data_IF_595891002570
#
_entry.id   IF_595891002570
#
_cell.length_a   1.000
_cell.length_b   1.000
_cell.length_c   1.000
_cell.angle_alpha   90.00
_cell.angle_beta   90.00
_cell.angle_gamma   90.00
#
_symmetry.space_group_name_H-M   'P 1'
#
loop_
_entity.id
_entity.type
_entity.pdbx_description
1 polymer ?
#
# COMPACT_ATOMS: atom_id res chain seq x y z
N UNK A 1 -18.19 107.24 -79.94
CA UNK A 1 -17.84 106.29 -79.22
C UNK A 1 -17.59 106.66 -78.06
N UNK A 2 -18.65 107.10 -77.06
CA UNK A 2 -18.59 107.51 -75.80
C UNK A 2 -17.99 106.65 -74.52
N UNK A 3 -17.18 107.64 -73.45
CA UNK A 3 -16.42 106.63 -72.79
C UNK A 3 -16.78 105.67 -71.65
N UNK A 4 -17.96 105.63 -71.43
CA UNK A 4 -18.54 104.71 -71.05
C UNK A 4 -18.77 103.48 -71.50
N UNK A 5 -18.99 103.04 -72.90
CA UNK A 5 -18.97 102.05 -73.38
C UNK A 5 -17.23 101.33 -73.39
N UNK A 6 -16.27 102.22 -73.08
CA UNK A 6 -14.88 101.73 -72.92
C UNK A 6 -15.04 101.41 -71.29
N UNK A 7 -15.31 102.20 -70.40
CA UNK A 7 -15.27 101.73 -69.12
C UNK A 7 -16.21 100.34 -69.02
N UNK A 8 -17.54 100.28 -70.00
CA UNK A 8 -18.26 99.02 -69.71
C UNK A 8 -16.84 97.80 -70.32
N UNK A 9 -16.83 97.94 -70.89
CA UNK A 9 -15.50 97.09 -71.48
C UNK A 9 -14.75 96.14 -70.25
N UNK A 10 -13.54 96.95 -70.29
CA UNK A 10 -12.74 97.06 -69.02
C UNK A 10 -13.51 96.20 -67.51
N UNK A 11 -14.70 96.71 -67.28
CA UNK A 11 -15.18 96.15 -66.30
C UNK A 11 -15.54 94.85 -66.45
N UNK A 12 -15.89 94.37 -67.84
CA UNK A 12 -16.74 93.52 -68.90
C UNK A 12 -15.27 91.92 -68.37
N UNK A 13 -14.20 92.50 -68.76
CA UNK A 13 -13.06 91.57 -69.25
C UNK A 13 -12.59 91.32 -67.37
N UNK A 14 -12.41 92.35 -66.94
CA UNK A 14 -11.75 92.52 -65.22
C UNK A 14 -12.63 91.11 -64.60
N UNK A 15 -13.91 91.17 -64.97
CA UNK A 15 -15.34 90.19 -63.69
C UNK A 15 -14.61 89.12 -64.95
N UNK A 16 -14.35 88.69 -66.29
CA UNK A 16 -14.09 87.55 -67.02
C UNK A 16 -12.97 86.92 -66.26
N UNK A 17 -11.75 88.03 -65.53
CA UNK A 17 -10.36 87.10 -65.31
C UNK A 17 -10.97 87.32 -63.82
N UNK A 18 -11.38 87.39 -63.05
CA UNK A 18 -12.30 87.22 -61.87
C UNK A 18 -12.71 85.79 -61.71
N UNK A 19 -13.67 85.31 -62.78
CA UNK A 19 -14.30 84.20 -62.91
C UNK A 19 -13.49 82.77 -62.97
N UNK A 20 -12.11 83.45 -64.11
CA UNK A 20 -11.31 82.28 -64.69
C UNK A 20 -10.83 82.00 -62.91
N UNK A 21 -10.41 83.01 -62.27
CA UNK A 21 -9.75 82.73 -61.36
C UNK A 21 -10.42 81.97 -59.70
N UNK A 22 -11.87 82.02 -60.03
CA UNK A 22 -12.82 81.64 -59.34
C UNK A 22 -12.75 80.01 -59.77
N UNK A 23 -12.87 79.67 -61.59
CA UNK A 23 -13.29 78.70 -61.74
C UNK A 23 -11.99 77.49 -61.50
N UNK A 24 -10.56 77.95 -61.22
CA UNK A 24 -9.27 77.67 -60.98
C UNK A 24 -9.14 77.49 -59.39
N UNK A 25 -9.98 78.19 -58.45
CA UNK A 25 -9.90 77.81 -57.29
C UNK A 25 -11.30 76.54 -57.02
N UNK A 26 -12.35 76.64 -57.68
CA UNK A 26 -13.66 75.80 -57.67
C UNK A 26 -12.49 74.32 -58.09
N UNK A 27 -11.76 74.08 -58.94
CA UNK A 27 -11.11 72.92 -59.39
C UNK A 27 -9.96 72.72 -58.58
N UNK A 28 -9.29 73.43 -57.81
CA UNK A 28 -8.39 73.28 -56.68
C UNK A 28 -9.27 72.68 -55.43
N UNK A 29 -10.49 73.41 -55.23
CA UNK A 29 -11.09 72.46 -54.10
C UNK A 29 -11.41 71.12 -54.12
N UNK A 30 -12.04 70.75 -55.37
CA UNK A 30 -12.73 69.29 -56.36
C UNK A 30 -11.65 68.59 -56.36
N UNK A 31 -9.72 68.89 -56.13
CA UNK A 31 -8.65 68.32 -56.42
C UNK A 31 -8.84 67.86 -54.88
N UNK A 32 -8.55 68.70 -54.07
CA UNK A 32 -8.58 68.38 -52.76
C UNK A 32 -9.65 67.40 -51.96
N UNK A 33 -11.20 67.83 -52.26
CA UNK A 33 -12.04 66.80 -51.77
C UNK A 33 -11.57 65.29 -52.54
N UNK A 34 -11.85 64.92 -53.95
CA UNK A 34 -11.23 63.46 -53.82
C UNK A 34 -10.08 63.04 -53.08
N UNK A 35 -9.01 63.85 -53.45
CA UNK A 35 -7.95 63.27 -52.33
C UNK A 35 -8.33 63.21 -50.38
N UNK A 36 -9.06 63.75 -50.00
CA UNK A 36 -9.72 63.22 -48.81
C UNK A 36 -10.31 62.46 -48.69
N UNK A 37 -11.74 61.85 -49.54
CA UNK A 37 -12.21 60.71 -50.08
C UNK A 37 -11.94 59.76 -50.08
N UNK A 38 -10.33 59.93 -50.84
CA UNK A 38 -9.35 58.61 -51.28
C UNK A 38 -8.47 58.16 -49.86
N UNK A 39 -8.43 59.12 -49.07
CA UNK A 39 -7.76 59.14 -47.60
C UNK A 39 -8.45 58.22 -46.52
N UNK A 40 -9.97 58.62 -46.46
CA UNK A 40 -11.32 58.28 -46.01
C UNK A 40 -11.38 57.35 -45.99
N UNK A 41 -11.20 56.43 -47.61
CA UNK A 41 -11.59 55.30 -47.54
C UNK A 41 -10.30 54.21 -47.49
N UNK A 42 -9.30 54.49 -47.39
CA UNK A 42 -7.94 54.11 -47.14
C UNK A 42 -7.57 53.78 -45.98
N UNK A 43 -8.24 54.46 -45.26
CA UNK A 43 -8.24 54.45 -43.47
C UNK A 43 -9.08 53.77 -43.38
N UNK A 44 -10.42 53.79 -43.95
CA UNK A 44 -12.02 52.63 -43.78
C UNK A 44 -11.44 51.44 -43.71
N UNK A 45 -10.72 51.11 -44.71
CA UNK A 45 -10.26 49.61 -45.39
C UNK A 45 -8.89 49.30 -43.90
N UNK A 46 -8.17 50.03 -43.68
CA UNK A 46 -7.58 49.46 -42.74
C UNK A 46 -7.73 49.76 -41.55
N UNK A 47 -8.40 50.27 -41.26
CA UNK A 47 -9.51 49.87 -40.12
C UNK A 47 -10.40 48.85 -39.85
N UNK A 48 -10.69 48.39 -40.79
CA UNK A 48 -11.77 46.51 -40.95
C UNK A 48 -10.75 45.78 -41.17
N UNK A 49 -9.61 45.92 -41.98
CA UNK A 49 -8.38 44.75 -41.95
C UNK A 49 -7.72 44.93 -40.37
N UNK A 50 -7.38 45.92 -39.36
CA UNK A 50 -7.02 45.89 -38.22
C UNK A 50 -8.26 44.85 -37.49
N UNK A 51 -9.61 45.52 -37.71
CA UNK A 51 -10.58 44.66 -36.86
C UNK A 51 -10.82 43.31 -36.95
N UNK A 52 -10.71 42.83 -38.46
CA UNK A 52 -10.60 41.22 -38.95
C UNK A 52 -9.69 40.61 -38.68
N UNK A 53 -8.58 41.44 -38.25
CA UNK A 53 -6.87 40.77 -38.01
C UNK A 53 -6.84 40.05 -35.92
N UNK A 54 -7.87 41.38 -35.13
CA UNK A 54 -8.05 41.63 -34.04
C UNK A 54 -9.37 40.10 -33.79
N UNK A 55 -10.27 39.80 -34.30
CA UNK A 55 -10.94 38.83 -33.96
C UNK A 55 -10.44 37.53 -34.28
N UNK A 56 -9.55 37.30 -35.54
CA UNK A 56 -8.87 36.44 -35.67
C UNK A 56 -7.92 35.30 -34.47
N UNK A 57 -7.27 36.91 -33.88
CA UNK A 57 -6.57 36.71 -32.64
C UNK A 57 -7.65 36.22 -31.65
N UNK A 58 -9.03 36.79 -31.29
CA UNK A 58 -9.59 36.93 -30.48
C UNK A 58 -9.87 35.19 -30.73
N UNK A 59 -9.93 34.41 -31.72
CA UNK A 59 -10.97 33.36 -32.28
C UNK A 59 -9.62 32.02 -31.52
N UNK A 60 -8.42 32.40 -32.07
CA UNK A 60 -7.07 31.91 -31.57
C UNK A 60 -6.79 31.25 -30.14
N UNK A 61 -7.04 32.79 -28.98
CA UNK A 61 -6.88 33.05 -27.89
C UNK A 61 -7.96 31.74 -27.43
N UNK A 62 -8.76 32.06 -27.67
CA UNK A 62 -10.08 31.22 -27.52
C UNK A 62 -10.26 29.63 -27.63
N UNK A 63 -9.27 29.39 -28.70
CA UNK A 63 -9.08 27.65 -28.80
C UNK A 63 -8.11 27.63 -28.48
N UNK A 64 -6.91 28.07 -28.13
CA UNK A 64 -5.85 28.03 -27.10
C UNK A 64 -6.53 27.65 -26.01
N UNK A 65 -6.87 28.65 -25.20
CA UNK A 65 -7.80 28.44 -23.63
C UNK A 65 -8.51 27.19 -24.01
N UNK A 66 -9.16 26.60 -24.81
CA UNK A 66 -10.33 25.61 -24.91
C UNK A 66 -9.18 24.43 -24.81
N UNK A 67 -8.51 24.28 -25.76
CA UNK A 67 -7.47 23.26 -25.34
C UNK A 67 -6.92 22.92 -24.06
N UNK A 68 -6.24 24.06 -23.41
CA UNK A 68 -6.04 23.71 -22.21
C UNK A 68 -6.76 23.23 -21.39
N UNK A 69 -7.58 23.75 -21.48
CA UNK A 69 -9.10 22.99 -20.15
C UNK A 69 -9.11 21.87 -20.50
N UNK A 70 -9.23 21.40 -21.95
CA UNK A 70 -9.96 19.72 -22.38
C UNK A 70 -8.02 18.84 -21.92
N UNK A 71 -7.11 19.20 -22.07
CA UNK A 71 -5.92 18.76 -21.09
C UNK A 71 -5.92 18.33 -20.04
N UNK A 72 -6.24 19.77 -19.17
CA UNK A 72 -6.50 19.31 -17.77
C UNK A 72 -7.77 18.63 -17.42
N UNK A 73 -8.77 18.76 -18.12
CA UNK A 73 -9.65 17.65 -17.64
C UNK A 73 -9.03 16.17 -17.86
N UNK A 74 -8.39 15.85 -18.98
CA UNK A 74 -7.80 14.61 -19.44
C UNK A 74 -6.66 14.72 -18.08
N UNK A 75 -6.06 15.12 -17.60
CA UNK A 75 -4.97 15.29 -16.58
C UNK A 75 -5.71 14.85 -15.54
N UNK A 76 -6.87 15.45 -14.76
CA UNK A 76 -7.94 14.77 -13.68
C UNK A 76 -8.19 13.61 -14.24
N UNK A 77 -9.12 13.38 -15.41
CA UNK A 77 -9.48 12.14 -15.11
C UNK A 77 -8.43 11.04 -15.25
N UNK A 78 -7.46 11.16 -15.47
CA UNK A 78 -5.75 9.96 -16.14
C UNK A 78 -5.48 10.01 -13.84
N UNK A 79 -5.47 11.15 -13.34
CA UNK A 79 -5.34 11.12 -11.99
C UNK A 79 -6.57 10.45 -11.17
N UNK A 80 -8.08 10.68 -11.49
CA UNK A 80 -8.65 9.74 -10.52
C UNK A 80 -8.88 8.65 -11.16
N UNK A 81 -8.46 7.88 -12.20
CA UNK A 81 -7.97 6.67 -12.55
C UNK A 81 -6.98 5.91 -11.96
N UNK A 82 -5.87 6.55 -12.16
CA UNK A 82 -4.52 6.14 -10.71
C UNK A 82 -5.07 5.77 -9.46
N UNK A 83 -5.98 6.91 -8.89
CA UNK A 83 -6.54 6.51 -7.46
C UNK A 83 -7.52 5.81 -7.56
N UNK A 84 -8.26 5.26 -8.36
CA UNK A 84 -9.36 4.34 -8.30
C UNK A 84 -8.68 2.93 -8.45
N UNK A 85 -7.74 2.81 -9.25
CA UNK A 85 -6.80 1.83 -9.53
C UNK A 85 -5.52 1.30 -8.28
N UNK A 86 -4.95 2.39 -7.34
CA UNK A 86 -4.78 2.66 -6.20
C UNK A 86 -5.54 1.95 -5.17
N UNK A 87 -6.96 2.49 -5.37
CA UNK A 87 -7.60 1.91 -4.09
C UNK A 87 -7.85 0.46 -4.03
N UNK A 88 -8.63 0.07 -5.29
CA UNK A 88 -8.65 -1.22 -6.13
C UNK A 88 -7.38 -2.11 -5.53
N UNK A 89 -6.41 -1.72 -5.79
CA UNK A 89 -5.13 -2.73 -5.36
C UNK A 89 -5.26 -2.84 -3.18
N UNK A 90 -5.47 -1.62 -3.09
CA UNK A 90 -5.46 -1.37 -1.43
C UNK A 90 -7.05 -2.43 -1.42
N UNK A 91 -7.51 -2.30 -1.70
CA UNK A 91 -8.80 -3.30 -1.79
C UNK A 91 -8.45 -4.55 -1.68
N UNK A 92 -7.52 -5.22 -2.24
CA UNK A 92 -7.54 -6.36 -2.36
C UNK A 92 -6.41 -6.65 -1.68
N UNK A 93 -5.35 -6.38 -1.14
CA UNK A 93 -4.30 -6.49 -0.42
C UNK A 93 -5.13 -6.12 1.03
N UNK A 94 -6.42 -5.61 1.10
CA UNK A 94 -7.20 -5.82 2.34
C UNK A 94 -7.34 -6.74 2.67
N UNK A 95 -7.92 -7.42 1.75
CA UNK A 95 -8.72 -8.79 1.57
C UNK A 95 -7.90 -9.56 2.57
N UNK A 96 -8.49 -10.75 3.51
CA UNK A 96 -8.22 -11.49 4.14
C UNK A 96 -7.66 -12.70 3.55
N UNK A 97 -7.13 -14.00 4.19
CA UNK A 97 -6.93 -14.94 3.19
C UNK A 97 -8.29 -15.87 3.12
N UNK A 98 -8.86 -16.88 2.71
CA UNK A 98 -10.36 -17.55 2.93
C UNK A 98 -9.48 -19.05 3.73
N UNK A 99 -8.26 -19.19 3.56
CA UNK A 99 -7.83 -20.43 4.47
C UNK A 99 -6.92 -19.95 5.85
N UNK A 100 -6.65 -18.65 5.90
CA UNK A 100 -5.68 -17.82 7.51
C UNK A 100 -6.36 -18.45 8.22
N UNK A 101 -6.74 -18.75 8.96
CA UNK A 101 -7.02 -20.25 10.16
C UNK A 101 -6.75 -21.24 9.93
N UNK A 102 -7.05 -21.86 8.75
CA UNK A 102 -6.13 -22.95 8.43
C UNK A 102 -4.66 -23.61 8.41
N UNK A 103 -3.88 -21.80 8.09
CA UNK A 103 -2.94 -21.70 8.19
C UNK A 103 -2.17 -21.67 9.05
N UNK A 104 -3.25 -20.80 10.37
CA UNK A 104 -2.58 -20.48 11.45
C UNK A 104 -2.41 -21.61 12.33
N UNK A 105 -3.68 -22.78 11.76
CA UNK A 105 -3.57 -23.96 12.73
C UNK A 105 -2.53 -24.83 12.30
N UNK A 106 -1.91 -24.82 10.72
CA UNK A 106 -0.93 -25.24 10.70
C UNK A 106 0.92 -24.90 11.59
N UNK A 107 0.76 -23.22 11.35
CA UNK A 107 1.82 -22.95 12.42
C UNK A 107 1.47 -23.23 13.92
N UNK A 108 0.40 -22.98 14.29
CA UNK A 108 0.11 -24.05 15.88
C UNK A 108 0.80 -25.43 15.90
N UNK A 109 0.45 -25.99 15.10
CA UNK A 109 0.83 -27.88 14.58
C UNK A 109 2.67 -28.06 14.68
N UNK A 110 3.20 -26.58 13.96
CA UNK A 110 4.03 -26.80 13.68
C UNK A 110 5.21 -26.53 15.15
N UNK A 111 4.74 -25.61 15.65
CA UNK A 111 5.48 -24.73 16.88
C UNK A 111 5.38 -26.16 17.91
N UNK A 112 4.00 -26.59 17.81
CA UNK A 112 3.58 -27.61 19.18
C UNK A 112 5.06 -28.74 18.84
N UNK A 113 4.88 -29.32 17.43
CA UNK A 113 5.76 -30.40 16.94
C UNK A 113 7.32 -29.97 16.87
N UNK A 114 7.44 -28.95 16.83
CA UNK A 114 8.84 -28.18 17.35
C UNK A 114 9.32 -28.77 18.77
N UNK A 115 8.06 -28.40 19.78
CA UNK A 115 8.51 -27.83 21.18
C UNK A 115 8.58 -29.05 22.01
N UNK A 116 7.74 -30.40 21.24
CA UNK A 116 7.98 -32.03 21.15
C UNK A 116 9.16 -32.61 21.47
N UNK A 117 9.71 -32.15 20.28
CA UNK A 117 11.34 -32.38 19.61
C UNK A 117 12.13 -32.14 20.36
N UNK A 118 12.46 -30.87 21.19
CA UNK A 118 12.89 -29.94 21.59
C UNK A 118 13.01 -30.34 22.88
N UNK A 119 11.81 -30.82 23.91
CA UNK A 119 11.80 -31.25 25.22
C UNK A 119 12.05 -33.10 25.40
N UNK A 120 11.92 -33.64 24.02
CA UNK A 120 12.61 -34.48 24.24
C UNK A 120 14.22 -34.95 24.00
N UNK A 121 14.80 -34.00 23.25
CA UNK A 121 16.11 -33.84 23.32
C UNK A 121 16.73 -32.92 24.55
N UNK A 122 15.73 -32.30 25.35
CA UNK A 122 16.52 -31.88 26.74
C UNK A 122 16.18 -33.04 27.95
N UNK A 123 15.50 -33.77 27.54
CA UNK A 123 15.19 -35.27 28.39
C UNK A 123 16.15 -36.24 28.74
N UNK A 124 16.98 -36.61 27.06
CA UNK A 124 17.70 -37.01 26.81
C UNK A 124 19.26 -36.62 27.53
N UNK A 125 19.51 -35.32 27.20
CA UNK A 125 20.56 -34.84 27.67
C UNK A 125 20.54 -34.99 29.71
N UNK A 126 19.67 -34.73 30.21
CA UNK A 126 19.39 -34.66 31.23
C UNK A 126 19.83 -36.37 31.79
N UNK A 127 19.05 -36.97 31.14
CA UNK A 127 19.07 -38.63 31.24
C UNK A 127 20.79 -38.74 31.17
N UNK A 128 21.49 -38.57 30.05
CA UNK A 128 22.94 -38.65 29.85
C UNK A 128 23.64 -37.76 30.86
N UNK A 129 23.01 -36.74 31.59
CA UNK A 129 24.35 -36.10 32.68
C UNK A 129 24.18 -36.66 33.94
N UNK A 130 22.97 -36.88 34.05
CA UNK A 130 22.23 -38.10 35.29
C UNK A 130 23.59 -39.58 35.35
N UNK A 131 23.09 -39.94 34.34
CA UNK A 131 23.94 -41.33 34.29
C UNK A 131 25.96 -41.12 34.02
N UNK A 132 26.21 -39.71 33.90
CA UNK A 132 27.55 -39.22 33.70
C UNK A 132 28.01 -39.41 35.33
N UNK A 133 26.90 -38.40 35.74
CA UNK A 133 27.52 -38.07 37.46
C UNK A 133 26.72 -39.65 37.71
N UNK A 134 26.49 -40.22 38.01
CA UNK A 134 26.29 -41.48 38.50
C UNK A 134 27.47 -42.50 38.18
N UNK A 135 27.73 -42.45 37.16
CA UNK A 135 29.21 -43.09 36.64
C UNK A 135 30.99 -42.28 37.49
N UNK A 136 30.24 -41.22 37.30
CA UNK A 136 31.60 -40.28 37.73
C UNK A 136 31.53 -40.62 39.69
N UNK A 137 30.56 -40.70 40.20
CA UNK A 137 30.18 -41.42 41.40
C UNK A 137 30.69 -42.82 41.83
N UNK A 138 30.38 -43.45 41.07
CA UNK A 138 31.04 -45.19 40.73
C UNK A 138 32.55 -45.40 41.16
N UNK A 139 32.90 -44.88 39.90
CA UNK A 139 34.61 -43.96 39.69
C UNK A 139 35.10 -43.93 41.30
N UNK A 140 34.75 -42.85 41.66
CA UNK A 140 35.00 -42.14 42.96
C UNK A 140 34.77 -42.73 43.67
N UNK A 141 34.16 -43.79 44.34
CA UNK A 141 33.52 -44.78 45.10
C UNK A 141 34.51 -46.19 44.85
N UNK A 142 34.77 -46.53 43.83
CA UNK A 142 35.57 -47.36 43.47
C UNK A 142 37.02 -47.01 43.78
N UNK A 143 37.45 -45.65 43.49
CA UNK A 143 39.28 -45.18 43.94
C UNK A 143 39.03 -44.69 45.24
N UNK A 144 37.96 -44.48 46.12
CA UNK A 144 38.20 -44.42 47.92
C UNK A 144 37.83 -46.21 48.36
N UNK A 145 37.28 -46.82 47.71
CA UNK A 145 37.34 -48.27 47.90
C UNK A 145 39.02 -48.98 47.67
N UNK A 146 39.56 -48.47 46.38
CA UNK A 146 40.71 -49.43 46.36
C UNK A 146 42.27 -48.27 47.30
N UNK A 147 41.72 -47.07 47.41
CA UNK A 147 42.63 -46.66 48.63
C UNK A 147 42.05 -46.69 49.61
N UNK A 148 40.90 -47.14 50.30
CA UNK A 148 40.99 -47.94 51.63
C UNK A 148 41.42 -49.59 51.39
N UNK A 149 41.36 -50.41 50.65
CA UNK A 149 42.15 -51.59 50.42
C UNK A 149 43.55 -51.30 50.25
N UNK A 150 44.31 -50.64 49.75
CA UNK A 150 45.96 -49.78 49.98
C UNK A 150 46.44 -49.14 51.30
N UNK A 151 45.01 -49.08 52.01
CA UNK A 151 46.07 -49.00 53.61
C UNK A 151 46.21 -47.57 53.75
N UNK A 152 46.11 -46.64 53.00
CA UNK A 152 45.96 -45.26 52.84
C UNK A 152 45.22 -44.73 53.85
N UNK A 153 44.40 -44.46 54.57
CA UNK A 153 43.12 -44.01 55.06
C UNK A 153 43.42 -44.48 56.54
N UNK A 154 44.34 -43.46 56.77
CA UNK A 154 43.91 -43.61 58.60
C UNK A 154 42.41 -43.26 58.98
N UNK A 155 41.83 -43.89 59.79
CA UNK A 155 40.76 -43.65 60.27
C UNK A 155 40.61 -42.02 61.20
N UNK A 156 40.56 -40.97 60.55
CA UNK A 156 40.15 -39.58 61.11
C UNK A 156 38.67 -39.64 61.07
N UNK A 157 38.54 -40.30 62.18
CA UNK A 157 37.27 -39.84 62.90
C UNK A 157 36.16 -38.44 62.28
N UNK A 158 35.05 -38.52 61.88
CA UNK A 158 34.26 -37.23 61.89
C UNK A 158 34.07 -36.49 63.05
N UNK A 159 34.87 -35.28 62.96
CA UNK A 159 34.96 -34.04 63.78
C UNK A 159 33.58 -33.83 64.45
N UNK A 160 32.68 -34.52 64.24
CA UNK A 160 31.14 -34.40 65.19
C UNK A 160 30.88 -35.05 65.80
N UNK A 161 31.80 -36.05 65.92
CA UNK A 161 31.56 -36.42 67.61
C UNK A 161 32.13 -36.46 68.76
N UNK A 162 33.13 -35.96 68.50
CA UNK A 162 33.92 -35.31 69.58
C UNK A 162 33.59 -33.91 70.23
N UNK A 163 32.74 -33.36 69.49
CA UNK A 163 31.95 -32.21 70.26
C UNK A 163 30.78 -32.50 71.09
N UNK A 164 30.18 -33.71 70.42
CA UNK A 164 28.86 -33.69 71.32
C UNK A 164 28.96 -34.16 73.08
N UNK A 165 29.97 -34.48 73.74
CA UNK A 165 30.64 -35.01 75.06
C UNK A 165 31.14 -34.02 75.92
N UNK A 166 31.73 -32.78 75.63
CA UNK A 166 32.04 -31.62 76.14
C UNK A 166 31.34 -30.18 76.28
N UNK A 167 29.62 -29.78 75.92
CA UNK A 167 29.34 -28.99 76.03
C UNK A 167 27.91 -29.27 77.04
N UNK A 168 27.87 -29.57 78.06
CA UNK A 168 26.95 -29.40 78.62
C UNK A 168 26.99 -27.72 79.33
N UNK A 169 25.79 -27.16 79.51
CA UNK A 169 26.14 -25.32 80.68
C UNK A 169 26.05 -24.34 79.36
N UNK A 170 24.99 -23.78 80.16
CA UNK A 170 24.77 -22.11 80.01
C UNK A 170 24.67 -21.83 78.48
N UNK A 171 23.36 -21.32 78.33
CA UNK A 171 23.23 -19.73 78.00
C UNK A 171 22.86 -19.56 76.58
N UNK A 172 21.82 -18.98 76.13
CA UNK A 172 21.38 -17.93 74.91
C UNK A 172 20.06 -18.14 74.26
N UNK A 173 19.10 -17.05 74.98
CA UNK A 173 17.71 -17.08 73.70
C UNK A 173 18.51 -16.24 73.16
N UNK A 174 17.98 -16.71 71.41
CA UNK A 174 17.35 -15.56 70.37
C UNK A 174 17.28 -17.01 69.34
N UNK A 175 15.80 -16.66 68.38
CA UNK A 175 15.15 -15.20 68.12
C UNK A 175 15.45 -15.53 66.58
N UNK A 176 14.30 -16.44 65.50
CA UNK A 176 14.31 -16.79 64.42
C UNK A 176 13.05 -17.09 64.52
N UNK A 177 11.89 -16.12 63.88
CA UNK A 177 10.75 -16.27 63.33
C UNK A 177 10.67 -17.33 61.93
N UNK A 178 9.65 -18.50 62.07
CA UNK A 178 9.82 -18.94 60.98
C UNK A 178 8.21 -18.35 60.36
N UNK A 179 8.65 -17.85 58.77
CA UNK A 179 8.08 -17.14 57.87
C UNK A 179 6.63 -18.57 57.52
N UNK A 180 5.57 -18.83 57.52
CA UNK A 180 4.77 -19.38 56.54
C UNK A 180 4.36 -19.38 55.90
N UNK A 181 5.01 -19.70 54.10
CA UNK A 181 4.41 -18.93 52.74
C UNK A 181 3.61 -20.16 52.64
N UNK A 182 2.12 -20.01 52.52
CA UNK A 182 0.78 -20.66 52.35
C UNK A 182 0.98 -20.77 50.81
N UNK A 183 1.37 -22.27 50.15
CA UNK A 183 1.28 -22.92 49.17
C UNK A 183 -0.26 -23.03 49.05
N UNK A 184 -1.00 -22.57 48.11
CA UNK A 184 -2.30 -22.75 47.64
C UNK A 184 -2.16 -23.74 46.89
N UNK A 185 -2.39 -25.36 47.33
CA UNK A 185 -2.55 -26.11 46.51
C UNK A 185 -3.88 -25.77 45.78
N UNK A 186 -4.13 -25.88 44.64
CA UNK A 186 -5.05 -25.87 44.15
C UNK A 186 -4.72 -27.57 43.77
N UNK A 187 -5.20 -28.84 43.78
CA UNK A 187 -5.08 -29.91 43.33
C UNK A 187 -5.28 -29.69 41.78
N UNK A 188 -4.69 -30.39 40.79
CA UNK A 188 -4.85 -30.96 39.62
C UNK A 188 -5.68 -31.65 39.56
N UNK A 189 -6.96 -31.67 38.99
CA UNK A 189 -7.78 -32.67 38.16
C UNK A 189 -6.88 -33.98 37.44
N UNK A 190 -7.00 -35.44 38.57
CA UNK A 190 -5.77 -36.18 37.82
C UNK A 190 -7.23 -36.49 36.61
N UNK A 191 -7.01 -35.65 35.50
CA UNK A 191 -7.12 -36.30 34.19
C UNK A 191 -5.98 -37.72 33.64
N UNK A 192 -6.98 -39.12 33.97
CA UNK A 192 -5.93 -40.13 33.34
C UNK A 192 -5.27 -40.30 32.46
N UNK A 193 -3.69 -39.86 32.65
CA UNK A 193 -2.70 -39.59 31.96
C UNK A 193 -2.51 -41.15 32.00
N UNK A 194 -3.16 -42.17 30.59
CA UNK A 194 -2.91 -43.79 30.91
C UNK A 194 -1.05 -42.98 30.08
N UNK A 195 -0.14 -43.96 31.10
CA UNK A 195 1.09 -44.36 30.72
C UNK A 195 1.33 -44.48 29.61
N UNK A 196 2.37 -44.83 28.40
CA UNK A 196 2.71 -44.79 27.24
C UNK A 196 2.79 -46.28 27.56
N UNK A 197 2.78 -47.53 26.83
CA UNK A 197 3.24 -48.63 27.09
C UNK A 197 4.56 -48.93 25.86
N UNK A 198 4.89 -48.12 25.51
CA UNK A 198 6.39 -47.38 25.22
C UNK A 198 6.95 -46.20 25.01
N UNK A 199 8.18 -45.94 25.43
CA UNK A 199 8.15 -44.22 25.69
C UNK A 199 9.02 -43.34 24.66
N UNK A 200 8.42 -43.76 23.11
CA UNK A 200 8.78 -43.28 21.77
C UNK A 200 7.29 -42.95 21.45
N UNK A 201 6.24 -43.58 22.05
CA UNK A 201 4.97 -43.20 21.82
C UNK A 201 4.10 -41.48 22.18
N UNK A 202 3.54 -41.15 21.10
CA UNK A 202 2.85 -39.71 21.74
C UNK A 202 1.45 -39.64 21.91
N UNK A 203 1.07 -39.72 23.11
CA UNK A 203 -0.12 -38.53 23.75
C UNK A 203 -0.75 -37.53 23.25
N UNK A 204 -1.51 -37.55 22.42
CA UNK A 204 -2.10 -36.28 22.28
C UNK A 204 -3.16 -35.96 22.94
N UNK A 205 -3.78 -34.66 23.36
CA UNK A 205 -4.82 -34.24 23.67
C UNK A 205 -5.96 -34.12 22.97
N UNK A 206 -6.79 -34.38 22.80
CA UNK A 206 -8.24 -34.94 21.72
C UNK A 206 -8.73 -32.86 20.73
N UNK A 207 -8.04 -32.23 21.60
CA UNK A 207 -8.01 -30.91 20.39
C UNK A 207 -6.93 -30.46 19.90
N UNK A 208 -5.50 -31.16 19.93
CA UNK A 208 -4.74 -31.31 19.01
C UNK A 208 -4.87 -32.11 17.93
N UNK A 209 -5.83 -33.68 17.98
CA UNK A 209 -6.06 -34.29 17.13
C UNK A 209 -7.27 -33.83 16.24
N UNK A 210 -7.84 -33.16 16.22
CA UNK A 210 -8.79 -32.57 15.63
C UNK A 210 -8.24 -30.84 14.90
N UNK A 211 -7.42 -30.63 15.29
CA UNK A 211 -6.38 -29.48 14.59
C UNK A 211 -5.59 -30.31 13.48
N UNK A 212 -5.13 -31.73 13.91
CA UNK A 212 -4.22 -32.24 12.58
C UNK A 212 -5.45 -32.72 11.87
N UNK A 213 -6.65 -33.28 12.44
CA UNK A 213 -8.00 -33.31 11.35
C UNK A 213 -8.57 -32.31 10.74
N UNK A 214 -8.39 -31.12 10.80
CA UNK A 214 -8.61 -29.74 10.39
C UNK A 214 -7.85 -29.73 9.51
N UNK A 215 -6.41 -29.67 9.52
CA UNK A 215 -5.49 -29.70 8.15
C UNK A 215 -5.50 -30.82 7.07
N UNK A 216 -5.78 -31.80 7.44
CA UNK A 216 -5.96 -32.91 6.82
C UNK A 216 -4.84 -33.64 6.94
N UNK A 217 -4.00 -33.41 8.13
CA UNK A 217 -2.57 -33.90 8.42
C UNK A 217 -2.94 -35.10 9.47
N UNK A 218 -2.27 -37.05 9.25
CA UNK A 218 -2.62 -37.51 10.26
C UNK A 218 -1.74 -37.00 11.15
N UNK A 219 -2.19 -37.39 12.43
CA UNK A 219 -1.27 -37.48 13.56
C UNK A 219 -0.40 -38.32 13.92
N UNK A 220 1.00 -37.37 14.76
CA UNK A 220 2.23 -39.00 14.13
C UNK A 220 2.09 -39.47 15.45
N UNK A 221 2.06 -41.01 15.13
CA UNK A 221 2.40 -42.14 16.59
C UNK A 221 3.20 -41.65 17.25
N UNK A 222 4.50 -41.45 16.79
CA UNK A 222 5.83 -41.58 17.04
C UNK A 222 6.89 -40.53 17.11
N UNK A 223 7.59 -40.46 17.82
CA UNK A 223 8.98 -39.04 18.02
C UNK A 223 9.45 -39.21 16.55
N UNK A 224 9.52 -40.12 15.96
CA UNK A 224 10.32 -40.37 14.66
C UNK A 224 9.87 -39.87 13.56
N UNK A 225 8.57 -39.85 13.69
CA UNK A 225 7.68 -39.15 12.42
C UNK A 225 7.14 -37.86 12.64
N UNK A 226 7.62 -36.75 13.88
CA UNK A 226 7.29 -35.54 13.79
C UNK A 226 8.08 -35.16 12.67
N UNK A 227 8.98 -35.14 12.20
CA UNK A 227 10.01 -34.40 11.26
C UNK A 227 9.45 -34.36 10.10
N UNK A 228 9.29 -36.12 9.99
CA UNK A 228 8.67 -35.70 8.25
C UNK A 228 7.14 -35.15 8.60
N UNK A 229 6.10 -34.88 9.69
CA UNK A 229 5.08 -34.24 9.69
C UNK A 229 5.33 -32.98 9.98
N UNK A 230 6.35 -32.29 10.57
CA UNK A 230 6.37 -30.96 9.97
C UNK A 230 6.94 -30.11 8.79
N UNK A 231 7.64 -31.15 8.17
CA UNK A 231 8.03 -30.63 6.64
C UNK A 231 6.37 -31.34 5.73
N UNK A 232 5.01 -32.20 6.60
CA UNK A 232 4.14 -32.14 5.48
C UNK A 232 3.18 -31.12 6.22
N UNK A 233 3.43 -30.59 6.65
CA UNK A 233 2.59 -29.33 7.38
C UNK A 233 3.11 -28.03 6.67
N UNK A 234 3.96 -27.92 6.42
CA UNK A 234 5.42 -26.98 6.17
C UNK A 234 4.42 -27.04 4.58
N UNK A 235 4.43 -27.89 3.74
CA UNK A 235 3.70 -27.92 2.62
C UNK A 235 2.55 -27.60 2.50
N UNK A 236 1.75 -27.98 3.16
CA UNK A 236 0.48 -27.77 3.20
C UNK A 236 0.12 -26.69 3.41
N UNK A 237 0.82 -25.81 4.47
CA UNK A 237 0.94 -24.00 4.69
C UNK A 237 1.13 -23.62 3.32
N UNK A 238 2.13 -23.98 2.57
CA UNK A 238 2.32 -23.19 1.22
C UNK A 238 1.12 -23.23 0.16
N UNK A 239 0.48 -24.49 0.23
CA UNK A 239 -0.05 -25.18 -0.39
C UNK A 239 -1.60 -24.46 -0.56
N UNK A 240 -2.19 -24.29 0.81
CA UNK A 240 -3.13 -23.47 1.53
C UNK A 240 -3.12 -22.25 0.87
N UNK A 241 -1.94 -21.28 1.29
CA UNK A 241 -1.35 -20.29 0.95
C UNK A 241 -1.70 -20.02 -0.64
N UNK A 242 -1.07 -20.55 -1.39
CA UNK A 242 -1.12 -20.46 -3.47
C UNK A 242 -2.52 -20.57 -3.58
N UNK A 243 -3.32 -21.36 -3.12
CA UNK A 243 -5.03 -21.85 -3.23
C UNK A 243 -5.78 -20.47 -2.93
N UNK A 244 -5.24 -19.77 -1.24
CA UNK A 244 -5.69 -18.83 -0.83
C UNK A 244 -5.78 -17.61 -1.66
N UNK A 245 -4.75 -17.31 -2.21
CA UNK A 245 -4.31 -16.29 -3.27
C UNK A 245 -4.97 -16.44 -4.77
N UNK A 246 -5.30 -17.17 -4.85
CA UNK A 246 -5.69 -17.91 -5.93
C UNK A 246 -7.38 -17.61 -6.13
N UNK A 247 -7.85 -17.82 -4.84
CA UNK A 247 -8.89 -17.60 -5.18
C UNK A 247 -9.59 -16.60 -4.32
N UNK A 248 -8.65 -15.80 -3.96
CA UNK A 248 -8.63 -14.05 -3.76
C UNK A 248 -8.76 -13.48 -5.40
N UNK A 249 -7.77 -13.66 -5.92
CA UNK A 249 -7.76 -13.63 -7.44
C UNK A 249 -8.74 -13.42 -8.11
N UNK A 250 -9.50 -15.11 -7.74
CA UNK A 250 -10.73 -15.50 -8.73
C UNK A 250 -12.10 -14.36 -8.02
N UNK A 251 -12.27 -14.11 -6.57
CA UNK A 251 -12.78 -13.11 -5.59
C UNK A 251 -13.13 -11.51 -6.40
N UNK A 252 -11.42 -11.37 -6.24
CA UNK A 252 -11.75 -10.11 -6.61
C UNK A 252 -11.73 -9.73 -8.27
N UNK A 253 -11.65 -10.49 -9.28
CA UNK A 253 -11.63 -10.51 -10.68
C UNK A 253 -13.75 -10.42 -10.82
N UNK A 254 -13.99 -11.34 -9.92
CA UNK A 254 -15.22 -11.78 -10.45
C UNK A 254 -16.16 -10.32 -9.59
N UNK A 255 -15.89 -9.75 -8.53
CA UNK A 255 -16.50 -8.67 -7.97
C UNK A 255 -15.93 -7.21 -8.99
N UNK A 256 -15.09 -7.20 -9.86
CA UNK A 256 -14.11 -6.26 -10.46
C UNK A 256 -15.18 -6.17 -11.32
N UNK A 257 -15.82 -6.85 -12.49
CA UNK A 257 -16.67 -7.19 -13.35
C UNK A 257 -18.34 -6.52 -13.21
N UNK A 258 -18.59 -6.66 -12.08
CA UNK A 258 -19.83 -6.64 -11.20
C UNK A 258 -19.87 -5.08 -11.41
N UNK A 259 -18.48 -4.27 -10.64
CA UNK A 259 -18.72 -3.15 -10.41
C UNK A 259 -18.79 -2.00 -11.43
N UNK A 260 -18.20 -2.92 -12.57
CA UNK A 260 -18.12 -2.10 -14.04
C UNK A 260 -19.38 -1.87 -14.95
N UNK A 261 -20.31 -2.64 -14.35
CA UNK A 261 -21.63 -2.85 -15.02
C UNK A 261 -22.51 -1.92 -14.61
N UNK A 262 -22.22 -2.15 -13.11
CA UNK A 262 -23.69 -0.99 -12.66
C UNK A 262 -22.69 0.74 -12.80
N UNK A 263 -21.32 0.60 -12.75
CA UNK A 263 -21.25 2.50 -13.38
C UNK A 263 -21.36 2.93 -14.83
N UNK A 264 -21.34 1.52 -15.62
CA UNK A 264 -21.72 1.92 -16.98
C UNK A 264 -23.60 2.04 -17.32
N UNK A 265 -24.33 1.49 -16.41
CA UNK A 265 -25.28 1.80 -16.74
C UNK A 265 -26.34 2.98 -16.54
N UNK A 266 -25.15 3.83 -15.33
CA UNK A 266 -25.44 5.14 -14.62
C UNK A 266 -24.88 6.46 -15.45
N UNK A 267 -23.72 5.87 -16.04
CA UNK A 267 -23.06 7.12 -16.58
C UNK A 267 -22.97 6.90 -18.24
N UNK A 268 -23.51 6.11 -18.58
CA UNK A 268 -23.42 5.95 -20.13
C UNK A 268 -25.13 6.39 -20.57
N UNK A 269 -25.42 6.57 -20.33
CA UNK A 269 -27.13 7.62 -21.02
C UNK A 269 -26.97 9.08 -21.17
N UNK A 270 -25.93 9.66 -20.19
CA UNK A 270 -26.02 11.17 -19.86
C UNK A 270 -24.21 11.66 -20.47
N UNK A 271 -23.18 11.32 -21.09
CA UNK A 271 -21.83 11.91 -21.30
C UNK A 271 -21.11 11.43 -22.70
N UNK A 272 -22.26 10.55 -23.67
CA UNK A 272 -21.46 10.08 -24.62
C UNK A 272 -22.02 11.01 -25.72
N UNK A 273 -23.42 11.17 -25.58
CA UNK A 273 -23.74 12.16 -26.22
C UNK A 273 -23.26 13.29 -26.57
N UNK A 274 -22.79 13.66 -25.42
CA UNK A 274 -22.25 15.31 -25.04
C UNK A 274 -20.56 15.70 -26.00
N UNK A 275 -20.04 14.49 -26.24
CA UNK A 275 -18.69 14.32 -26.36
C UNK A 275 -18.77 14.10 -27.52
N UNK A 276 -19.41 13.26 -28.59
CA UNK A 276 -19.56 13.02 -29.79
C UNK A 276 -20.20 14.22 -30.63
N UNK A 277 -21.22 15.10 -30.25
CA UNK A 277 -21.43 16.15 -30.93
C UNK A 277 -20.77 17.75 -30.91
N UNK A 278 -19.44 17.15 -29.95
CA UNK A 278 -18.86 18.44 -29.59
C UNK A 278 -17.37 18.49 -31.33
N UNK A 279 -17.57 17.72 -31.75
CA UNK A 279 -16.36 17.62 -32.90
C UNK A 279 -17.35 18.01 -34.15
N UNK A 280 -18.45 17.52 -34.03
CA UNK A 280 -18.84 17.54 -35.53
C UNK A 280 -19.62 19.02 -35.57
N UNK A 281 -19.43 19.96 -34.90
CA UNK A 281 -20.52 21.68 -34.81
C UNK A 281 -19.35 22.72 -35.42
N UNK A 282 -18.11 22.37 -35.23
CA UNK A 282 -16.79 23.11 -35.35
C UNK A 282 -16.28 23.33 -36.02
N UNK A 283 -15.92 22.42 -36.89
CA UNK A 283 -15.68 22.50 -38.10
C UNK A 283 -16.39 23.36 -39.23
N UNK A 284 -17.41 23.62 -38.97
CA UNK A 284 -18.44 24.57 -40.08
C UNK A 284 -18.31 25.94 -39.92
N UNK A 285 -17.66 26.31 -39.07
CA UNK A 285 -17.75 28.07 -38.87
C UNK A 285 -16.03 28.46 -38.52
N UNK A 286 -15.20 28.09 -39.37
CA UNK A 286 -14.11 28.72 -39.76
C UNK A 286 -14.31 29.54 -40.93
N UNK A 287 -13.78 31.03 -40.94
CA UNK A 287 -13.84 31.51 -41.95
C UNK A 287 -12.62 30.71 -42.83
N UNK A 288 -13.47 30.17 -43.79
CA UNK A 288 -12.33 29.86 -45.19
C UNK A 288 -11.69 31.18 -45.74
N UNK A 289 -10.23 31.06 -45.81
CA UNK A 289 -9.42 31.68 -46.40
C UNK A 289 -9.95 31.53 -47.77
N UNK A 290 -11.04 32.54 -48.87
CA UNK A 290 -10.24 32.76 -50.35
C UNK A 290 -10.16 34.04 -50.36
#
# INVERSE_FOLDING_TARGET
>A
MSAENKKRKELSEDKKVELKKFDEKMDKIREQIKEVEKKKDEAREEYYKLKYEFECQKASIIHVDRMYRRKNTLLKIEEDKKKAEEAKRAERDAMPNPFEEDISTCDFLIRFCKKLVRDRTQKESKVQKDTQAKEDLAKNAEEIKKQEEEGRIMFIKPKEEREKEEVTIIGGRAGGKKKNKRRNKRAPKQEEVREPKDPNELNFKYEIIQNFGQVGVNTPAHFDELAAKIEELEAKKTELFTKGEKRLDQEFLKSGDDATEEANKETGSKSTKKAFNLEEEDEANWPTMQ
#
